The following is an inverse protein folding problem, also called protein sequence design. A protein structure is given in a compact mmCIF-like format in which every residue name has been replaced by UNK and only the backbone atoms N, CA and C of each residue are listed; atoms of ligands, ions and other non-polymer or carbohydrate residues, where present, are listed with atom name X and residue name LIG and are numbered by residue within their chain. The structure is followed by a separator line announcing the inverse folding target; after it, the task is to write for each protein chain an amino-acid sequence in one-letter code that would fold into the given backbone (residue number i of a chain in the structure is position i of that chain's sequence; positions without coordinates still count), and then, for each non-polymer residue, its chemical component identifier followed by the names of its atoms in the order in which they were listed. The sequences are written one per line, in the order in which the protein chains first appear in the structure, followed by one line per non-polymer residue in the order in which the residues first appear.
data_IF_183407251081
#
_entry.id   IF_183407251081
#
_cell.length_a   1.000
_cell.length_b   1.000
_cell.length_c   1.000
_cell.angle_alpha   90.00
_cell.angle_beta   90.00
_cell.angle_gamma   90.00
#
_symmetry.space_group_name_H-M   'P 1'
#
loop_
_entity.id
_entity.type
_entity.pdbx_description
1 polymer ?
#
# COMPACT_ATOMS: atom_id res chain seq x y z
N UNK A 1 -52.89 -22.96 23.42
CA UNK A 1 -52.01 -21.17 23.28
C UNK A 1 -50.86 -21.33 23.73
N UNK A 2 -50.55 -20.91 24.87
CA UNK A 2 -49.10 -20.78 25.45
C UNK A 2 -48.21 -21.35 24.81
N UNK A 3 -47.71 -22.79 24.13
CA UNK A 3 -46.63 -23.41 23.66
C UNK A 3 -46.37 -22.70 22.25
N UNK A 4 -47.80 -22.35 21.44
CA UNK A 4 -47.63 -21.22 20.03
C UNK A 4 -47.00 -20.13 20.36
N UNK A 5 -46.80 -19.40 21.00
CA UNK A 5 -46.32 -18.47 21.90
C UNK A 5 -45.13 -18.89 21.76
N UNK A 6 -44.89 -19.37 22.96
CA UNK A 6 -42.73 -19.94 23.11
C UNK A 6 -42.65 -20.59 22.17
N UNK A 7 -43.19 -21.45 20.75
CA UNK A 7 -42.25 -21.43 19.63
C UNK A 7 -42.34 -20.20 18.45
N UNK A 8 -42.97 -19.03 18.62
CA UNK A 8 -42.84 -17.90 18.40
C UNK A 8 -41.62 -17.35 18.62
N UNK A 9 -41.74 -17.17 19.72
CA UNK A 9 -40.87 -15.95 20.62
C UNK A 9 -39.26 -16.87 20.06
N UNK A 10 -39.28 -17.86 20.06
CA UNK A 10 -37.85 -18.76 19.84
C UNK A 10 -37.51 -18.44 18.51
N UNK A 11 -38.34 -18.92 17.71
CA UNK A 11 -38.26 -18.76 16.44
C UNK A 11 -37.81 -17.11 15.42
N UNK A 12 -38.54 -16.01 16.60
CA UNK A 12 -38.05 -14.71 16.60
C UNK A 12 -36.46 -14.49 16.64
N UNK A 13 -36.28 -14.87 17.61
CA UNK A 13 -34.65 -14.78 18.63
C UNK A 13 -33.71 -15.49 18.04
N UNK A 14 -33.81 -16.82 17.24
CA UNK A 14 -33.19 -17.35 16.55
C UNK A 14 -32.90 -16.54 14.89
N UNK A 15 -34.33 -16.00 14.71
CA UNK A 15 -33.84 -15.31 13.29
C UNK A 15 -33.30 -14.00 13.35
N UNK A 16 -33.77 -12.96 14.30
CA UNK A 16 -32.51 -12.02 14.85
C UNK A 16 -31.05 -12.21 14.81
N UNK A 17 -30.87 -13.37 15.65
CA UNK A 17 -29.49 -13.99 15.70
C UNK A 17 -28.82 -14.02 14.22
N UNK A 18 -29.20 -14.86 13.52
CA UNK A 18 -29.27 -15.14 12.20
C UNK A 18 -28.56 -13.60 11.29
N UNK A 19 -29.53 -12.64 11.23
CA UNK A 19 -29.44 -11.53 10.71
C UNK A 19 -28.41 -10.61 11.01
N UNK A 20 -27.96 -10.69 12.50
CA UNK A 20 -26.58 -9.97 12.95
C UNK A 20 -25.62 -10.75 12.31
N UNK A 21 -25.34 -12.09 12.42
CA UNK A 21 -24.30 -12.57 11.89
C UNK A 21 -23.68 -12.95 10.54
N UNK A 22 -25.29 -11.98 9.70
CA UNK A 22 -25.11 -12.07 8.42
C UNK A 22 -24.55 -10.80 7.84
N UNK A 23 -25.18 -9.89 8.81
CA UNK A 23 -24.54 -8.47 8.22
C UNK A 23 -23.01 -7.92 9.24
N UNK A 24 -22.25 -8.89 9.74
CA UNK A 24 -21.10 -8.68 10.54
C UNK A 24 -20.29 -9.63 9.30
N UNK A 25 -21.02 -10.49 8.67
CA UNK A 25 -19.81 -11.04 7.66
C UNK A 25 -19.94 -10.36 6.43
N UNK A 26 -20.98 -9.87 5.53
CA UNK A 26 -21.16 -9.06 4.75
C UNK A 26 -19.92 -7.70 4.77
N UNK A 27 -20.17 -7.30 5.88
CA UNK A 27 -18.60 -5.82 6.18
C UNK A 27 -17.76 -6.35 6.39
N UNK A 28 -17.52 -7.53 6.74
CA UNK A 28 -16.06 -8.07 6.78
C UNK A 28 -15.48 -8.01 5.27
N UNK A 29 -16.90 -9.06 4.56
CA UNK A 29 -16.08 -9.57 3.32
C UNK A 29 -15.81 -7.96 2.34
N UNK A 30 -16.85 -6.83 2.86
CA UNK A 30 -16.65 -5.30 1.87
C UNK A 30 -15.42 -4.99 2.14
N UNK A 31 -14.80 -5.23 3.58
CA UNK A 31 -13.23 -4.54 3.82
C UNK A 31 -12.28 -5.35 3.20
N UNK A 32 -12.96 -6.36 2.99
CA UNK A 32 -11.49 -7.39 2.22
C UNK A 32 -11.21 -7.39 0.93
N UNK A 33 -12.34 -7.11 0.14
CA UNK A 33 -12.29 -6.21 -1.32
C UNK A 33 -11.35 -4.96 -1.32
N UNK A 34 -12.18 -4.26 -0.14
CA UNK A 34 -11.16 -2.52 -0.14
C UNK A 34 -9.88 -2.45 -0.11
N UNK A 35 -9.53 -3.89 0.82
CA UNK A 35 -8.01 -4.27 1.59
C UNK A 35 -7.17 -4.50 0.30
N UNK A 36 -8.08 -5.77 -0.41
CA UNK A 36 -7.31 -6.07 -1.65
C UNK A 36 -7.06 -5.13 -2.91
N UNK A 37 -8.12 -4.60 -3.19
CA UNK A 37 -8.05 -3.03 -3.59
C UNK A 37 -7.31 -2.41 -3.19
N UNK A 38 -6.95 -1.47 -2.28
CA UNK A 38 -5.76 -1.06 -2.04
C UNK A 38 -4.70 -1.25 -1.53
N UNK A 39 -4.15 -2.61 -2.10
CA UNK A 39 -2.81 -3.93 -1.60
C UNK A 39 -2.45 -3.20 -2.93
N UNK A 40 -3.44 -3.53 -4.17
CA UNK A 40 -3.07 -3.52 -5.89
C UNK A 40 -3.04 -1.92 -6.18
N UNK A 41 -3.52 -1.24 -5.36
CA UNK A 41 -3.52 0.52 -6.14
C UNK A 41 -1.70 0.68 -4.84
N UNK A 42 -1.18 0.26 -3.92
CA UNK A 42 0.14 0.70 -2.94
C UNK A 42 0.75 -0.38 -4.09
N UNK A 43 1.04 -1.58 -4.66
CA UNK A 43 1.56 -1.89 -5.90
C UNK A 43 1.56 -1.46 -6.77
N UNK A 44 0.96 -1.09 -8.12
CA UNK A 44 1.02 -0.18 -8.78
C UNK A 44 1.82 1.39 -8.57
N UNK A 45 1.45 1.74 -7.41
CA UNK A 45 2.54 2.89 -6.92
C UNK A 45 4.01 2.50 -6.84
N UNK A 46 4.29 1.15 -5.88
CA UNK A 46 5.80 0.79 -5.86
C UNK A 46 6.06 0.51 -7.41
N UNK A 47 5.73 0.02 -8.14
CA UNK A 47 6.55 -0.28 -9.58
C UNK A 47 6.23 1.46 -10.33
N UNK A 48 5.54 1.97 -10.10
CA UNK A 48 5.60 3.42 -10.89
C UNK A 48 7.36 4.14 -9.75
N UNK A 49 7.39 4.10 -8.70
CA UNK A 49 8.58 4.32 -8.21
C UNK A 49 9.69 3.85 -8.19
N UNK A 50 9.65 2.18 -8.94
CA UNK A 50 11.18 1.56 -8.99
C UNK A 50 11.43 2.27 -10.41
N UNK A 51 10.10 2.58 -11.51
CA UNK A 51 10.44 3.37 -12.93
C UNK A 51 11.18 4.60 -12.67
N UNK A 52 10.20 5.47 -11.48
CA UNK A 52 11.28 6.75 -11.34
C UNK A 52 12.33 6.82 -10.84
N UNK A 53 12.61 5.48 -9.77
CA UNK A 53 14.54 5.49 -9.38
C UNK A 53 15.47 5.17 -10.15
N UNK A 54 14.51 4.18 -11.30
CA UNK A 54 15.96 3.46 -12.17
C UNK A 54 15.90 4.35 -13.64
N UNK A 55 14.71 4.83 -14.16
CA UNK A 55 14.54 5.45 -15.54
C UNK A 55 13.95 6.70 -15.56
N UNK A 56 13.34 7.58 -14.00
CA UNK A 56 12.57 8.62 -14.31
C UNK A 56 13.52 9.97 -14.28
N UNK A 57 12.67 10.59 -13.28
CA UNK A 57 12.95 12.21 -12.47
C UNK A 57 13.62 12.00 -11.34
N UNK A 58 13.49 10.44 -10.79
CA UNK A 58 14.66 10.38 -9.34
C UNK A 58 15.58 9.81 -9.52
N UNK A 59 16.28 9.31 -10.99
CA UNK A 59 17.51 8.82 -11.02
C UNK A 59 18.39 9.97 -10.98
N UNK A 60 19.34 9.49 -10.51
CA UNK A 60 20.59 10.19 -10.26
C UNK A 60 20.36 11.39 -8.79
N UNK A 61 19.41 11.57 -8.12
CA UNK A 61 19.05 12.87 -7.67
C UNK A 61 19.38 12.45 -5.84
N UNK A 62 19.82 10.82 -5.73
CA UNK A 62 19.71 10.05 -4.41
C UNK A 62 18.29 9.38 -4.12
N UNK A 63 17.57 9.57 -5.41
CA UNK A 63 16.25 8.93 -4.94
C UNK A 63 15.22 10.06 -3.55
N UNK A 64 15.29 10.73 -3.63
CA UNK A 64 15.01 11.40 -2.97
C UNK A 64 13.49 12.14 -3.68
N UNK A 65 12.56 11.94 -3.37
CA UNK A 65 11.03 12.13 -3.61
C UNK A 65 9.92 12.04 -3.12
N UNK A 66 9.31 12.58 -3.01
CA UNK A 66 7.78 11.92 -2.77
C UNK A 66 6.35 12.80 -3.68
N UNK A 67 6.32 11.51 -4.01
CA UNK A 67 4.70 12.06 -5.31
C UNK A 67 3.67 11.13 -4.99
N UNK A 68 2.38 11.79 -4.95
CA UNK A 68 1.01 11.40 -5.16
C UNK A 68 -0.09 10.92 -5.98
N UNK A 69 0.46 9.70 -6.47
CA UNK A 69 -0.99 9.87 -7.53
C UNK A 69 -2.43 9.12 -7.09
N UNK A 70 -3.20 10.20 -8.00
CA UNK A 70 -4.60 10.20 -7.97
C UNK A 70 -5.12 8.91 -8.88
N UNK A 71 -5.76 7.76 -8.15
CA UNK A 71 -6.13 6.55 -8.87
C UNK A 71 -7.57 6.23 -8.30
N UNK A 72 -7.88 7.55 -7.69
CA UNK A 72 -9.45 7.71 -7.35
C UNK A 72 -10.60 7.04 -8.30
N UNK A 73 -10.41 7.57 -9.60
CA UNK A 73 -11.49 7.38 -10.62
C UNK A 73 -11.07 6.02 -11.11
N UNK A 74 -10.33 4.82 -11.26
CA UNK A 74 -9.93 3.68 -11.68
C UNK A 74 -9.95 2.51 -10.27
N UNK A 75 -9.29 3.12 -9.44
CA UNK A 75 -9.44 2.06 -8.23
C UNK A 75 -9.74 2.68 -6.75
N UNK A 76 -10.39 3.82 -6.57
CA UNK A 76 -10.98 4.43 -5.40
C UNK A 76 -10.24 4.78 -4.30
N UNK A 77 -8.77 4.63 -4.42
CA UNK A 77 -7.47 4.95 -4.01
C UNK A 77 -6.66 6.08 -4.44
N UNK A 78 -6.02 6.74 -3.46
CA UNK A 78 -4.69 7.73 -3.66
C UNK A 78 -3.53 6.83 -3.47
N UNK A 79 -2.48 6.68 -3.85
CA UNK A 79 -1.05 6.71 -3.46
C UNK A 79 0.30 7.27 -3.29
N UNK A 80 0.59 8.08 -2.07
CA UNK A 80 1.83 8.35 -1.77
C UNK A 80 2.97 7.59 -1.93
N UNK A 81 3.55 7.98 -3.34
CA UNK A 81 4.92 7.09 -3.25
C UNK A 81 6.15 8.03 -2.95
N UNK A 82 7.43 7.30 -2.16
CA UNK A 82 8.50 7.88 -1.35
C UNK A 82 9.70 7.18 -2.13
N UNK A 83 10.21 7.83 -2.33
CA UNK A 83 11.76 7.15 -2.20
C UNK A 83 12.67 7.98 -1.62
N UNK A 84 13.71 6.91 -1.12
CA UNK A 84 14.64 7.52 -0.04
C UNK A 84 15.85 6.23 -0.45
N UNK A 85 17.30 6.95 0.15
CA UNK A 85 18.23 5.96 -0.41
C UNK A 85 19.06 5.76 0.55
N UNK A 86 19.87 4.69 1.14
CA UNK A 86 20.37 5.31 2.83
C UNK A 86 21.50 5.44 2.42
N UNK A 87 22.42 6.44 3.24
CA UNK A 87 23.32 6.92 3.33
C UNK A 87 24.27 6.61 2.88
N UNK A 88 24.89 5.10 3.14
CA UNK A 88 26.65 4.02 3.45
C UNK A 88 26.13 3.32 1.82
N UNK A 89 26.85 3.87 1.16
CA UNK A 89 26.79 2.73 0.11
C UNK A 89 27.64 1.60 0.71
N UNK A 90 27.59 0.47 0.47
CA UNK A 90 28.11 -0.88 0.32
C UNK A 90 29.01 -1.01 -0.61
N UNK A 91 30.31 -1.41 -0.08
CA UNK A 91 31.98 -1.59 -0.73
C UNK A 91 31.43 -3.15 -1.30
N UNK A 92 31.82 -3.54 -2.78
CA UNK A 92 31.30 -4.71 -3.16
C UNK A 92 32.88 -5.40 -3.50
N UNK A 93 33.98 -4.56 -3.68
CA UNK A 93 34.97 -4.94 -4.44
C UNK A 93 35.31 -4.06 -5.49
N UNK A 94 36.25 -4.02 -6.44
CA UNK A 94 36.59 -3.83 -7.66
C UNK A 94 36.11 -4.28 -8.93
N UNK A 95 36.42 -3.51 -9.95
CA UNK A 95 36.28 -4.02 -11.41
C UNK A 95 38.12 -4.25 -11.80
N UNK A 96 37.39 -5.22 -13.21
CA UNK A 96 38.91 -5.65 -13.70
C UNK A 96 40.12 -3.84 -14.11
N UNK A 97 39.45 -2.72 -14.26
CA UNK A 97 40.42 -1.46 -14.16
C UNK A 97 40.46 -1.14 -12.97
N UNK A 98 40.52 -1.79 -11.70
CA UNK A 98 40.84 -1.42 -10.37
C UNK A 98 40.00 -0.14 -9.52
N UNK A 99 38.35 0.12 -10.65
CA UNK A 99 37.48 0.73 -9.61
C UNK A 99 37.24 0.57 -8.76
N UNK A 100 36.69 1.05 -7.69
CA UNK A 100 35.45 0.78 -6.52
C UNK A 100 34.06 0.35 -7.08
N UNK A 101 33.62 -1.23 -6.95
CA UNK A 101 32.37 -1.23 -6.89
C UNK A 101 31.33 -0.50 -5.62
N UNK A 102 30.53 -0.16 -6.15
CA UNK A 102 29.82 0.36 -4.55
C UNK A 102 27.87 0.22 -4.82
N UNK A 103 26.83 -0.89 -4.07
CA UNK A 103 25.99 -0.65 -4.22
C UNK A 103 24.88 0.42 -3.00
N UNK A 104 24.35 0.67 -3.55
CA UNK A 104 23.00 1.59 -2.90
C UNK A 104 21.88 0.60 -2.69
N UNK A 105 21.29 1.20 -1.51
CA UNK A 105 19.95 0.48 -1.68
C UNK A 105 18.75 1.56 -1.29
N UNK A 106 17.69 1.54 -2.43
CA UNK A 106 17.14 2.30 -2.57
C UNK A 106 15.53 2.00 -2.18
N UNK A 107 15.17 2.98 -1.13
CA UNK A 107 14.14 1.92 -0.54
C UNK A 107 12.59 3.05 -1.02
N UNK A 108 11.54 2.26 -1.89
CA UNK A 108 10.33 2.91 -2.15
C UNK A 108 9.58 2.04 -1.38
N UNK A 109 8.69 3.34 -0.71
CA UNK A 109 7.77 3.28 0.17
C UNK A 109 6.35 4.00 -0.66
N UNK A 110 5.12 2.91 -0.77
CA UNK A 110 3.88 3.45 -1.49
C UNK A 110 2.77 3.01 -0.34
N UNK A 111 2.28 4.56 -0.35
CA UNK A 111 1.25 4.24 0.81
C UNK A 111 -0.28 4.35 -0.15
N UNK A 112 -1.34 3.24 -0.03
CA UNK A 112 -2.54 3.64 -0.74
C UNK A 112 -3.59 3.97 0.34
N UNK A 113 -4.60 5.24 0.33
CA UNK A 113 -5.64 5.36 1.29
C UNK A 113 -6.69 5.72 0.42
N UNK A 114 -7.95 5.50 0.97
CA UNK A 114 -9.33 6.33 0.37
C UNK A 114 -9.71 7.39 1.37
N UNK A 115 -8.97 8.50 1.85
CA UNK A 115 -8.89 9.03 2.81
C UNK A 115 -9.26 10.50 1.56
N UNK A 116 -9.83 11.57 2.45
CA UNK A 116 -9.83 12.68 1.67
C UNK A 116 -8.46 13.69 1.55
N UNK A 117 -8.01 13.22 2.46
CA UNK A 117 -6.82 14.57 2.55
C UNK A 117 -6.16 14.25 0.96
N UNK A 118 -4.97 15.24 0.33
CA UNK A 118 -4.60 15.64 -0.90
C UNK A 118 -3.60 14.17 -0.49
N UNK A 119 -2.74 13.31 0.25
CA UNK A 119 -1.68 12.55 -0.16
C UNK A 119 -2.15 11.45 1.41
N UNK A 120 -1.46 10.26 0.92
CA UNK A 120 -1.79 9.47 2.19
C UNK A 120 -0.31 9.62 2.96
N UNK A 121 0.11 9.06 4.26
CA UNK A 121 -1.56 8.26 4.80
C UNK A 121 -2.12 9.52 5.42
N UNK A 122 -3.46 9.15 5.25
CA UNK A 122 -4.96 10.27 5.85
C UNK A 122 -5.22 10.31 7.43
N UNK A 123 -4.06 10.53 7.96
CA UNK A 123 -3.95 10.29 9.59
C UNK A 123 -5.46 10.92 10.39
N UNK A 124 -6.10 12.32 9.52
CA UNK A 124 -7.49 12.78 10.04
C UNK A 124 -8.56 11.90 9.99
N UNK A 125 -8.42 11.46 9.19
CA UNK A 125 -9.68 10.42 8.63
C UNK A 125 -9.60 8.87 9.44
N UNK A 126 -8.25 8.73 9.61
CA UNK A 126 -7.91 6.81 10.33
C UNK A 126 -8.30 6.09 10.59
N UNK A 127 -9.61 7.15 12.03
CA UNK A 127 -10.58 6.73 12.69
C UNK A 127 -12.12 6.15 12.25
N UNK A 128 -12.14 6.24 10.74
CA UNK A 128 -13.40 6.39 9.93
C UNK A 128 -13.52 4.99 9.74
N UNK A 129 -14.82 4.18 9.78
CA UNK A 129 -15.12 3.10 9.74
C UNK A 129 -14.92 2.46 8.43
N UNK A 130 -14.74 3.24 7.04
CA UNK A 130 -14.75 3.11 6.01
C UNK A 130 -13.34 2.99 5.45
N UNK A 131 -12.21 4.14 6.10
CA UNK A 131 -11.16 4.30 5.99
C UNK A 131 -10.38 2.82 5.87
N UNK A 132 -9.58 3.16 4.73
CA UNK A 132 -8.49 1.56 4.22
C UNK A 132 -7.09 2.42 3.94
N UNK A 133 -6.13 1.55 4.61
CA UNK A 133 -4.66 1.69 4.24
C UNK A 133 -4.40 1.03 4.07
N UNK A 134 -3.15 0.93 3.01
CA UNK A 134 -2.01 -0.69 2.68
C UNK A 134 -0.72 0.15 2.42
N UNK A 135 0.14 0.01 3.16
CA UNK A 135 1.61 0.13 2.62
C UNK A 135 2.04 -0.97 1.94
N UNK A 136 3.06 -0.44 1.26
CA UNK A 136 3.68 -1.69 0.54
C UNK A 136 5.29 -1.15 0.60
N UNK A 137 6.54 -1.83 0.51
CA UNK A 137 7.72 -1.17 0.84
C UNK A 137 8.84 -2.42 -0.33
N UNK A 138 8.95 -1.87 -1.04
CA UNK A 138 10.14 -2.39 -1.96
C UNK A 138 11.41 -1.57 -1.49
N UNK A 139 12.80 -2.58 -1.70
CA UNK A 139 14.08 -2.47 -1.85
C UNK A 139 14.63 -2.54 -3.38
N UNK A 140 15.72 -1.94 -4.10
CA UNK A 140 16.34 -2.05 -5.06
C UNK A 140 17.29 -1.67 -4.41
N UNK A 141 18.80 -2.87 -5.61
CA UNK A 141 19.75 -2.69 -4.46
C UNK A 141 20.55 -1.70 -6.55
N UNK A 142 21.78 -1.35 -6.05
CA UNK A 142 21.66 0.16 -7.40
C UNK A 142 23.20 -0.32 -7.64
N UNK A 143 23.96 -1.17 -8.29
CA UNK A 143 25.36 -0.78 -8.26
C UNK A 143 25.89 0.44 -8.97
N UNK A 144 27.02 0.32 -8.52
CA UNK A 144 27.78 1.87 -9.23
C UNK A 144 28.34 1.22 -10.89
N UNK A 145 28.05 0.19 -11.55
CA UNK A 145 28.93 -0.32 -12.39
C UNK A 145 27.28 -0.63 -13.25
N UNK A 146 26.62 -0.80 -13.15
CA UNK A 146 24.81 -0.83 -13.39
C UNK A 146 24.86 0.03 -14.52
N UNK A 147 24.04 -0.86 -16.40
CA UNK A 147 24.14 0.65 -17.15
C UNK A 147 22.66 0.47 -17.14
N UNK A 148 21.95 1.75 -16.80
CA UNK A 148 22.34 3.27 -16.64
C UNK A 148 22.95 3.08 -15.37
N UNK A 149 23.77 3.69 -14.99
CA UNK A 149 24.61 3.88 -13.49
C UNK A 149 23.02 4.63 -12.98
N UNK A 150 22.53 3.85 -11.83
CA UNK A 150 21.63 4.64 -10.85
C UNK A 150 22.22 5.36 -9.74
#
# INVERSE_FOLDING_TARGET
MVAAIVVLVMMSVLAAAVTRLTWSQQVSSAQDVMGARAFQAANAGTEWGMFQALRGSWMGTNCSGSQTLDLTSTMGFKVTVTCSTQATAFYEGQDASGTDITTRLILIDAVACNGSAASCPDNTNSGGMNYVERKRQSILACRSDDVPAC
#
